data_IF_843513664090
#
_entry.id   IF_843513664090
#
_cell.length_a   1.000
_cell.length_b   1.000
_cell.length_c   1.000
_cell.angle_alpha   90.00
_cell.angle_beta   90.00
_cell.angle_gamma   90.00
#
_symmetry.space_group_name_H-M   'P 1'
#
loop_
_entity.id
_entity.type
_entity.pdbx_description
1 polymer ?
#
# COMPACT_ATOMS: atom_id res chain seq x y z
N UNK A 1 9.96 4.83 -17.53
CA UNK A 1 10.63 5.08 -15.82
C UNK A 1 11.85 4.57 -16.14
N UNK A 2 13.19 5.71 -16.76
CA UNK A 2 14.19 4.29 -16.34
C UNK A 2 14.63 4.27 -15.12
N UNK A 3 15.30 3.33 -15.07
CA UNK A 3 16.33 2.72 -14.01
C UNK A 3 17.03 3.71 -12.53
N UNK A 4 17.15 4.65 -13.26
CA UNK A 4 17.71 6.29 -12.44
C UNK A 4 16.81 6.90 -11.92
N UNK A 5 15.00 6.64 -12.10
CA UNK A 5 15.17 7.88 -11.04
C UNK A 5 14.32 6.84 -9.66
N UNK A 6 14.65 5.87 -9.57
CA UNK A 6 14.44 5.09 -7.89
C UNK A 6 15.53 6.09 -7.32
N UNK A 7 16.47 6.73 -7.39
CA UNK A 7 17.83 7.24 -6.54
C UNK A 7 17.17 8.56 -5.70
N UNK A 8 16.21 8.70 -5.96
CA UNK A 8 15.25 10.10 -5.12
C UNK A 8 14.14 9.90 -4.76
N UNK A 9 13.86 8.51 -4.13
CA UNK A 9 13.01 8.92 -2.73
C UNK A 9 12.31 10.55 -2.48
N UNK A 10 11.69 11.27 -2.79
CA UNK A 10 12.08 12.63 -2.36
C UNK A 10 11.19 12.92 -0.56
N UNK A 11 12.28 13.51 -0.07
CA UNK A 11 12.00 13.79 1.12
C UNK A 11 11.25 13.67 2.38
N UNK A 12 9.78 13.15 2.29
CA UNK A 12 8.15 13.68 2.68
C UNK A 12 7.94 12.06 3.29
N UNK A 13 8.96 10.78 3.46
CA UNK A 13 8.83 9.65 3.70
C UNK A 13 9.28 9.48 5.30
N UNK A 14 8.42 10.37 6.40
CA UNK A 14 8.47 10.55 7.74
C UNK A 14 8.10 8.43 8.26
N UNK A 15 9.28 8.29 8.04
CA UNK A 15 9.24 6.61 8.87
C UNK A 15 9.96 6.61 10.38
N UNK A 16 8.63 6.86 11.16
CA UNK A 16 8.73 6.40 12.78
C UNK A 16 9.49 5.45 12.84
N UNK A 17 10.29 5.33 13.57
CA UNK A 17 11.49 4.25 13.62
C UNK A 17 11.24 2.71 14.87
N UNK A 18 11.77 1.98 14.69
CA UNK A 18 13.22 1.93 13.47
C UNK A 18 12.42 1.43 12.70
N UNK A 19 12.85 1.54 11.27
CA UNK A 19 13.18 1.09 9.78
C UNK A 19 14.20 0.47 9.64
N UNK A 20 14.34 -0.50 9.81
CA UNK A 20 15.77 -1.48 9.77
C UNK A 20 16.10 -1.87 8.08
N UNK A 21 16.88 -1.02 7.35
CA UNK A 21 17.27 -1.69 6.02
C UNK A 21 18.18 -2.35 6.52
N UNK A 22 18.36 -3.75 5.63
CA UNK A 22 19.35 -4.70 5.63
C UNK A 22 20.36 -3.96 4.52
N UNK A 23 21.62 -4.56 4.64
CA UNK A 23 22.62 -3.85 3.28
C UNK A 23 22.46 -4.69 2.54
N UNK A 24 23.28 -4.60 1.53
CA UNK A 24 23.02 -5.42 0.08
C UNK A 24 23.68 -6.94 0.08
N UNK A 25 23.60 -7.55 0.22
CA UNK A 25 24.42 -9.14 0.35
C UNK A 25 24.34 -9.23 2.13
N UNK A 26 23.92 -8.97 2.98
CA UNK A 26 23.34 -8.87 3.96
C UNK A 26 22.26 -9.89 4.30
N UNK A 27 22.40 -11.55 5.08
CA UNK A 27 21.70 -12.26 5.61
C UNK A 27 20.15 -11.99 6.27
N UNK A 28 19.00 -11.93 5.71
CA UNK A 28 17.80 -11.59 7.01
C UNK A 28 17.91 -12.44 8.14
N UNK A 29 18.82 -13.33 8.29
CA UNK A 29 18.71 -13.92 9.14
C UNK A 29 19.90 -13.56 10.41
N UNK A 30 20.47 -13.20 9.56
CA UNK A 30 21.93 -11.92 10.55
C UNK A 30 21.35 -11.04 10.94
N UNK A 31 20.45 -10.25 10.24
CA UNK A 31 20.16 -9.26 10.83
C UNK A 31 18.96 -9.38 12.06
N UNK A 32 18.32 -10.51 12.10
CA UNK A 32 17.19 -11.09 13.21
C UNK A 32 18.21 -11.46 14.28
N UNK A 33 18.97 -12.16 14.35
CA UNK A 33 19.80 -12.95 14.84
C UNK A 33 20.48 -11.39 15.69
N UNK A 34 21.30 -10.58 15.18
CA UNK A 34 21.81 -9.37 15.47
C UNK A 34 21.04 -8.44 16.04
N UNK A 35 19.57 -8.26 15.95
CA UNK A 35 18.49 -7.48 16.37
C UNK A 35 18.82 -7.92 17.45
N UNK A 36 18.15 -9.09 17.35
CA UNK A 36 17.70 -10.11 18.83
C UNK A 36 18.74 -10.13 19.85
N UNK A 37 20.21 -10.62 19.74
CA UNK A 37 21.72 -10.20 20.45
C UNK A 37 21.35 -9.10 21.18
N UNK A 38 21.17 -7.74 20.06
CA UNK A 38 21.35 -6.37 20.30
C UNK A 38 20.28 -6.18 21.83
N UNK A 39 19.07 -6.72 21.50
CA UNK A 39 18.34 -6.56 22.94
C UNK A 39 18.82 -7.12 24.26
N UNK A 40 19.60 -6.29 24.71
CA UNK A 40 19.88 -6.33 26.51
C UNK A 40 18.85 -6.90 27.05
N UNK A 41 17.59 -6.96 26.76
CA UNK A 41 16.13 -6.90 27.81
C UNK A 41 15.10 -7.82 27.20
N UNK A 42 16.18 -8.59 26.14
CA UNK A 42 15.17 -10.42 26.10
C UNK A 42 14.57 -10.99 27.24
N UNK A 43 14.90 -11.11 28.37
CA UNK A 43 14.42 -11.04 29.55
C UNK A 43 12.52 -10.67 30.10
N UNK A 44 12.64 -9.65 29.82
CA UNK A 44 11.26 -9.09 29.66
C UNK A 44 10.11 -9.24 28.38
N UNK A 45 10.64 -9.71 27.29
CA UNK A 45 9.92 -9.85 26.12
C UNK A 45 9.31 -10.93 26.39
N UNK A 46 8.14 -11.29 26.48
CA UNK A 46 6.81 -12.70 26.50
C UNK A 46 6.23 -12.61 25.47
N UNK A 47 6.55 -12.04 24.26
CA UNK A 47 6.13 -11.66 22.70
C UNK A 47 6.74 -11.46 21.66
N UNK A 48 5.91 -12.45 20.69
CA UNK A 48 6.64 -12.37 19.20
C UNK A 48 6.96 -11.07 18.21
N UNK A 49 7.88 -10.71 17.60
CA UNK A 49 7.77 -9.78 16.93
C UNK A 49 8.09 -9.96 15.60
N UNK A 50 8.05 -9.11 14.56
CA UNK A 50 8.01 -9.34 12.70
C UNK A 50 9.39 -8.27 12.53
N UNK A 51 10.05 -8.93 11.34
CA UNK A 51 11.29 -8.38 10.62
C UNK A 51 10.49 -8.00 9.20
N UNK A 52 10.20 -6.94 8.53
CA UNK A 52 9.86 -6.47 7.19
C UNK A 52 10.85 -6.05 6.30
N UNK A 53 11.71 -6.79 5.70
CA UNK A 53 12.05 -6.47 4.46
C UNK A 53 11.38 -5.15 3.14
N UNK A 54 11.70 -3.72 3.44
CA UNK A 54 11.11 -2.93 2.63
C UNK A 54 11.72 -2.93 1.09
N UNK A 55 13.08 -3.66 1.19
CA UNK A 55 14.10 -3.56 0.01
C UNK A 55 13.41 -4.63 -1.13
N UNK A 56 12.91 -5.61 -0.25
CA UNK A 56 12.27 -6.53 -1.09
C UNK A 56 11.04 -6.14 -2.10
N UNK A 57 10.16 -5.04 -1.65
CA UNK A 57 8.90 -4.87 -2.34
C UNK A 57 9.68 -4.29 -3.25
N UNK A 58 10.70 -3.15 -3.10
CA UNK A 58 11.52 -2.92 -4.55
C UNK A 58 11.78 -3.27 -5.23
N UNK A 59 12.32 -4.64 -4.90
CA UNK A 59 12.83 -5.48 -6.04
C UNK A 59 11.58 -6.27 -6.64
N UNK A 60 10.99 -6.53 -5.96
CA UNK A 60 9.30 -6.86 -6.57
C UNK A 60 9.13 -5.99 -7.59
N UNK A 61 8.79 -4.94 -7.55
CA UNK A 61 8.27 -3.84 -8.23
C UNK A 61 8.97 -3.73 -9.61
N UNK A 62 10.46 -3.40 -9.25
CA UNK A 62 11.19 -3.36 -10.63
C UNK A 62 11.19 -4.85 -11.31
N UNK A 63 10.91 -6.23 -10.81
CA UNK A 63 10.77 -7.44 -11.64
C UNK A 63 9.39 -7.10 -12.15
N UNK A 64 8.25 -6.84 -11.88
CA UNK A 64 7.09 -6.15 -12.26
C UNK A 64 7.07 -5.41 -13.33
N UNK A 65 7.91 -4.36 -13.20
CA UNK A 65 7.71 -3.46 -14.24
C UNK A 65 9.00 -3.72 -15.60
N UNK A 66 9.62 -4.77 -15.60
CA UNK A 66 10.48 -5.62 -16.47
C UNK A 66 9.74 -6.19 -16.97
N UNK A 67 9.02 -7.05 -16.42
CA UNK A 67 8.26 -8.22 -17.12
C UNK A 67 6.92 -8.30 -17.67
N UNK A 68 6.34 -6.53 -16.82
CA UNK A 68 5.02 -6.08 -16.96
C UNK A 68 4.99 -4.57 -17.55
N UNK A 69 5.25 -4.21 -18.34
CA UNK A 69 5.46 -3.07 -18.93
C UNK A 69 4.82 -2.05 -18.81
N UNK A 70 3.80 -2.37 -19.57
CA UNK A 70 2.32 -2.22 -19.84
C UNK A 70 1.39 -2.21 -18.98
N UNK A 71 1.67 -2.89 -17.50
CA UNK A 71 0.77 -3.17 -16.55
C UNK A 71 1.10 -2.15 -15.25
N UNK A 72 -0.10 -1.15 -15.36
CA UNK A 72 0.19 -0.12 -13.94
C UNK A 72 -0.18 -1.27 -12.60
N UNK A 73 0.44 -1.53 -11.60
CA UNK A 73 -0.11 -2.75 -10.27
C UNK A 73 -0.55 -1.39 -9.62
N UNK A 74 -1.65 -1.94 -9.32
CA UNK A 74 -2.69 -1.27 -8.19
C UNK A 74 -2.20 -2.60 -6.73
N UNK A 75 -1.50 -2.22 -6.02
CA UNK A 75 -1.71 -2.84 -4.60
C UNK A 75 -2.38 -3.14 -3.67
N UNK A 76 -3.01 -4.53 -3.74
CA UNK A 76 -4.16 -4.53 -2.66
C UNK A 76 -3.77 -4.31 -1.24
N UNK A 77 -4.52 -3.35 -0.62
CA UNK A 77 -4.48 -2.63 0.36
C UNK A 77 -4.65 -3.86 1.79
N UNK A 78 -5.71 -4.42 1.64
CA UNK A 78 -6.17 -5.85 2.52
C UNK A 78 -4.93 -6.63 2.65
N UNK A 79 -4.09 -7.09 1.83
CA UNK A 79 -2.70 -8.18 2.03
C UNK A 79 -1.73 -7.37 3.28
N UNK A 80 -1.47 -6.41 3.11
CA UNK A 80 -0.74 -5.78 4.55
C UNK A 80 -0.96 -4.43 4.46
N UNK A 81 -1.84 -3.49 5.55
CA UNK A 81 -1.83 -2.35 5.52
C UNK A 81 -0.88 -1.51 6.39
N UNK A 82 0.07 -2.55 6.37
CA UNK A 82 0.99 -1.24 7.16
C UNK A 82 1.42 -0.28 6.50
N UNK A 83 1.68 0.89 7.48
CA UNK A 83 2.14 2.32 6.75
C UNK A 83 3.14 2.39 6.28
N UNK A 84 4.47 2.00 6.85
CA UNK A 84 5.51 1.60 6.11
C UNK A 84 5.85 1.16 4.69
N UNK A 85 4.42 0.26 4.42
CA UNK A 85 4.61 -0.55 2.96
C UNK A 85 3.79 0.39 2.15
N UNK A 86 2.66 0.95 2.84
CA UNK A 86 1.86 1.59 1.72
C UNK A 86 2.58 3.08 1.55
N UNK A 87 3.33 3.65 2.42
CA UNK A 87 3.46 5.15 1.98
C UNK A 87 5.07 4.72 0.90
N UNK A 88 5.89 3.56 1.31
CA UNK A 88 6.56 3.09 0.14
C UNK A 88 6.31 2.98 -0.70
N UNK A 89 5.31 2.01 -1.61
CA UNK A 89 4.35 1.83 -2.59
C UNK A 89 4.08 3.20 -3.45
N UNK A 90 3.41 4.21 -2.43
CA UNK A 90 2.81 5.26 -3.14
C UNK A 90 3.91 6.36 -3.20
N UNK A 91 4.83 6.03 -2.77
CA UNK A 91 6.54 7.12 -3.14
C UNK A 91 6.46 6.43 -4.85
N UNK A 92 6.48 5.29 -4.67
CA UNK A 92 7.09 4.79 -5.91
C UNK A 92 5.93 4.98 -7.17
N UNK A 93 5.11 5.49 -6.56
CA UNK A 93 3.58 5.70 -7.61
C UNK A 93 2.93 4.35 -8.31
N UNK A 94 2.88 3.74 -7.14
CA UNK A 94 1.87 2.12 -6.91
C UNK A 94 0.58 2.97 -7.07
N UNK A 95 -0.49 2.28 -7.61
CA UNK A 95 -1.92 2.54 -7.38
C UNK A 95 -2.52 1.90 -6.30
N UNK A 96 -3.05 1.49 -5.45
CA UNK A 96 -4.19 1.08 -4.69
C UNK A 96 -5.45 0.59 -4.93
N UNK A 97 -5.79 -1.24 -4.66
CA UNK A 97 -6.96 -1.85 -4.67
C UNK A 97 -7.33 -1.33 -3.02
N UNK A 98 -8.86 -0.64 -3.27
CA UNK A 98 -8.89 -0.54 -1.71
C UNK A 98 -10.51 -1.04 -1.73
N UNK A 99 -10.56 -1.69 -0.45
CA UNK A 99 -11.99 -2.72 -0.19
C UNK A 99 -13.04 -2.27 0.71
N UNK A 100 -12.47 -1.21 1.40
CA UNK A 100 -13.24 -0.07 2.60
C UNK A 100 -13.13 1.04 2.46
N UNK A 101 -14.09 1.92 2.90
CA UNK A 101 -13.69 3.00 3.64
C UNK A 101 -12.37 3.73 3.83
N UNK A 102 -12.27 2.79 5.23
CA UNK A 102 -10.56 2.92 6.07
C UNK A 102 -9.37 2.48 5.46
N UNK A 103 -9.71 1.94 4.06
CA UNK A 103 -8.39 1.41 3.17
C UNK A 103 -8.14 2.69 2.71
N UNK A 104 -9.84 3.37 2.27
CA UNK A 104 -9.33 4.01 1.16
C UNK A 104 -8.60 5.48 2.11
N UNK A 105 -9.15 5.72 3.10
CA UNK A 105 -8.65 6.80 3.86
C UNK A 105 -7.34 6.43 4.24
N UNK A 106 -6.67 5.38 4.54
CA UNK A 106 -5.58 5.14 4.87
C UNK A 106 -4.58 5.63 3.64
N UNK A 107 -4.71 5.23 2.55
CA UNK A 107 -4.04 5.11 1.01
C UNK A 107 -4.00 7.04 0.99
N UNK A 108 -5.14 7.81 1.20
CA UNK A 108 -5.24 9.03 1.12
C UNK A 108 -4.66 9.95 2.19
N UNK A 109 -4.41 9.43 3.45
CA UNK A 109 -3.27 9.65 4.65
C UNK A 109 -2.06 9.20 3.86
N UNK A 110 -2.14 8.91 3.17
CA UNK A 110 -0.19 8.43 2.84
C UNK A 110 0.47 8.95 1.84
N UNK A 111 -0.52 10.24 0.91
CA UNK A 111 -0.85 10.99 0.06
C UNK A 111 -0.65 10.07 -1.39
N UNK A 112 -1.45 9.10 -1.61
CA UNK A 112 -2.15 8.71 -2.68
C UNK A 112 -3.41 9.57 -3.56
N UNK A 113 -3.11 9.82 -4.51
CA UNK A 113 -4.15 10.68 -5.38
C UNK A 113 -5.07 9.59 -5.68
N UNK A 114 -6.28 10.51 -5.58
CA UNK A 114 -7.58 9.84 -5.70
C UNK A 114 -7.92 8.98 -7.11
N UNK A 115 -7.33 9.44 -7.81
CA UNK A 115 -7.14 8.76 -9.11
C UNK A 115 -6.48 7.33 -9.18
N UNK A 116 -5.76 7.27 -8.22
CA UNK A 116 -4.66 5.91 -8.43
C UNK A 116 -5.23 5.01 -7.28
N UNK A 117 -6.77 5.26 -6.66
CA UNK A 117 -7.50 4.44 -6.29
C UNK A 117 -8.55 3.79 -7.00
N UNK A 118 -8.67 2.46 -6.82
CA UNK A 118 -9.77 1.88 -7.12
C UNK A 118 -10.28 1.53 -6.03
N UNK A 119 -11.58 1.06 -6.19
CA UNK A 119 -12.71 0.78 -4.61
C UNK A 119 -13.08 -0.61 -5.42
N UNK A 120 -12.30 -1.43 -5.41
CA UNK A 120 -12.14 -3.01 -5.65
C UNK A 120 -13.08 -3.48 -5.02
N UNK A 121 -14.49 -3.39 -4.68
CA UNK A 121 -15.15 -4.46 -3.59
C UNK A 121 -16.26 -4.63 -4.68
N UNK A 122 -16.93 -5.39 -5.32
CA UNK A 122 -18.09 -5.96 -5.69
C UNK A 122 -19.65 -4.95 -4.95
N UNK A 123 -19.77 -5.31 -3.37
CA UNK A 123 -20.70 -5.19 -3.13
C UNK A 123 -20.58 -4.26 -2.08
N UNK A 124 -20.55 -3.05 -2.21
CA UNK A 124 -20.11 -1.84 -1.22
C UNK A 124 -21.64 -1.51 -0.35
N UNK A 125 -20.99 -0.85 1.12
CA UNK A 125 -21.87 -0.25 1.85
C UNK A 125 -22.30 1.64 1.24
N UNK A 126 -23.92 1.96 1.02
CA UNK A 126 -23.79 3.02 0.32
C UNK A 126 -22.96 4.28 1.21
N UNK A 127 -22.41 4.47 2.23
CA UNK A 127 -21.97 5.35 3.20
C UNK A 127 -20.51 5.17 2.38
N UNK A 128 -19.54 3.99 2.37
CA UNK A 128 -18.42 3.78 1.38
C UNK A 128 -18.44 4.63 -0.05
N UNK A 129 -19.67 4.44 -0.74
CA UNK A 129 -19.57 4.77 -1.77
C UNK A 129 -20.03 6.61 -1.71
N UNK A 130 -20.56 6.82 -0.96
CA UNK A 130 -20.33 8.48 -0.54
C UNK A 130 -19.36 8.75 -0.29
N UNK A 131 -18.38 8.10 0.58
CA UNK A 131 -17.39 8.63 0.77
C UNK A 131 -15.79 8.81 0.10
N UNK A 132 -15.86 7.48 -0.90
CA UNK A 132 -15.17 7.61 -1.70
C UNK A 132 -15.44 8.92 -3.15
N UNK A 133 -16.54 8.69 -3.58
CA UNK A 133 -17.06 10.25 -4.28
C UNK A 133 -16.76 11.18 -3.74
N UNK A 134 -17.28 11.75 -2.07
CA UNK A 134 -16.48 12.92 -1.72
C UNK A 134 -15.03 13.62 -1.51
N UNK A 135 -14.27 11.90 -1.30
CA UNK A 135 -12.86 11.96 -1.14
C UNK A 135 -12.09 12.05 -2.84
N UNK A 136 -13.01 12.18 -4.15
CA UNK A 136 -12.51 12.03 -5.43
C UNK A 136 -12.29 10.61 -5.73
N UNK A 137 -11.97 9.55 -5.09
CA UNK A 137 -11.95 8.58 -5.68
C UNK A 137 -13.39 7.76 -6.95
N UNK A 138 -13.17 7.63 -7.86
CA UNK A 138 -13.85 7.81 -8.65
C UNK A 138 -14.01 6.33 -9.53
N UNK A 139 -13.09 5.83 -9.56
CA UNK A 139 -13.02 4.39 -10.28
C UNK A 139 -13.50 3.36 -8.91
N UNK A 140 -14.57 2.50 -9.65
CA UNK A 140 -14.89 1.36 -8.80
C UNK A 140 -15.60 0.31 -9.38
N UNK A 141 -15.81 -1.28 -9.06
CA UNK A 141 -15.90 -2.00 -9.29
C UNK A 141 -17.32 -2.76 -8.76
N UNK A 142 -18.41 -3.36 -9.97
CA UNK A 142 -19.76 -3.88 -9.47
C UNK A 142 -19.95 -4.89 -10.23
N UNK A 143 -20.74 -6.40 -9.98
CA UNK A 143 -20.59 -7.37 -10.41
C UNK A 143 -22.28 -7.85 -10.27
N UNK A 144 -23.36 -6.89 -9.98
CA UNK A 144 -24.34 -7.07 -10.03
C UNK A 144 -25.65 -5.85 -10.17
N UNK A 145 -26.62 -6.13 -10.75
CA UNK A 145 -27.66 -4.90 -11.26
C UNK A 145 -27.89 -4.25 -10.44
N UNK A 146 -28.22 -4.23 -8.59
CA UNK A 146 -28.56 -4.05 -7.84
C UNK A 146 -27.27 -2.94 -7.24
N UNK A 147 -26.15 -3.20 -7.08
CA UNK A 147 -24.71 -2.05 -6.87
C UNK A 147 -24.67 -1.53 -8.07
N UNK A 148 -25.23 -2.07 -9.24
CA UNK A 148 -25.02 -0.68 -10.44
C UNK A 148 -26.21 0.43 -10.10
N UNK A 149 -27.13 -0.28 -9.55
CA UNK A 149 -28.71 0.99 -9.75
C UNK A 149 -27.74 1.89 -8.31
N UNK A 150 -27.44 1.19 -7.01
CA UNK A 150 -26.73 1.78 -6.17
C UNK A 150 -25.78 2.75 -6.29
N UNK A 151 -24.94 2.45 -7.24
CA UNK A 151 -23.75 3.34 -7.60
C UNK A 151 -24.30 4.74 -8.41
N UNK A 152 -24.71 4.39 -9.39
CA UNK A 152 -25.89 5.50 -10.14
C UNK A 152 -26.92 6.51 -9.20
N UNK A 153 -27.32 5.71 -8.25
CA UNK A 153 -28.37 6.48 -7.01
C UNK A 153 -27.36 7.47 -6.24
N UNK A 154 -25.98 6.68 -5.96
CA UNK A 154 -25.03 7.92 -5.07
C UNK A 154 -24.29 8.35 -5.70
N UNK A 155 -23.58 8.34 -6.71
CA UNK A 155 -22.27 8.88 -7.84
C UNK A 155 -23.09 8.71 -9.08
N UNK A 156 -23.92 10.29 -9.40
CA UNK A 156 -24.49 10.35 -10.98
C UNK A 156 -23.69 10.15 -12.01
N UNK A 157 -22.49 10.94 -11.81
CA UNK A 157 -20.80 11.28 -12.63
C UNK A 157 -20.05 9.85 -12.42
N UNK A 158 -20.01 8.81 -12.08
CA UNK A 158 -18.94 7.94 -11.59
C UNK A 158 -18.25 7.56 -13.34
N UNK A 159 -16.85 6.96 -13.02
CA UNK A 159 -16.88 6.16 -13.78
C UNK A 159 -16.29 4.66 -13.79
#
# INVERSE_FOLDING_TARGET
MHAADLVCLKPHISLEPPVYGVAEGDSRKKLAKTFVCSQNKLKEWDSSFYIGDLGQIVRNLQLWTKHMPQIRPYYAMKCNPSQPVVQLLASLGVGFDCASKFEIESALKCGVKPDDIIFAVPCKMSSHIEYACRSGVRTMTFDNADELHKIKRIHSTGR
#
